data_IF_667673581183
#
_entry.id   IF_667673581183
#
_cell.length_a   1.000
_cell.length_b   1.000
_cell.length_c   1.000
_cell.angle_alpha   90.00
_cell.angle_beta   90.00
_cell.angle_gamma   90.00
#
_symmetry.space_group_name_H-M   'P 1'
#
loop_
_entity.id
_entity.type
_entity.pdbx_description
1 polymer ?
#
# COMPACT_ATOMS: atom_id res chain seq x y z
N UNK A 1 -29.49 -18.24 -3.27
CA UNK A 1 -28.76 -18.15 -2.29
C UNK A 1 -27.96 -16.82 -2.77
N UNK A 2 -27.60 -15.78 -1.89
CA UNK A 2 -26.62 -14.60 -1.83
C UNK A 2 -25.35 -15.19 -1.77
N UNK A 3 -24.45 -14.79 -3.20
CA UNK A 3 -23.61 -15.10 -3.08
C UNK A 3 -22.23 -14.09 -3.10
N UNK A 4 -21.42 -14.08 -2.21
CA UNK A 4 -19.84 -12.97 -2.25
C UNK A 4 -18.99 -13.45 -3.28
N UNK A 5 -18.89 -11.87 -3.70
CA UNK A 5 -18.06 -11.59 -4.82
C UNK A 5 -16.60 -11.71 -4.83
N UNK A 6 -16.13 -12.85 -4.11
CA UNK A 6 -15.03 -12.56 -4.10
C UNK A 6 -14.58 -13.36 -5.26
N UNK A 7 -13.53 -12.44 -6.06
CA UNK A 7 -12.80 -13.04 -7.33
C UNK A 7 -11.72 -13.20 -7.19
N UNK A 8 -11.26 -14.00 -8.11
CA UNK A 8 -9.94 -14.91 -7.92
C UNK A 8 -9.11 -14.11 -8.11
N UNK A 9 -7.79 -14.30 -7.12
CA UNK A 9 -6.57 -13.43 -7.15
C UNK A 9 -5.28 -14.03 -7.52
N UNK A 10 -4.87 -13.34 -8.40
CA UNK A 10 -3.17 -13.52 -8.58
C UNK A 10 -2.60 -13.92 -7.80
N UNK A 11 -2.34 -15.62 -7.13
CA UNK A 11 -1.41 -15.71 -6.07
C UNK A 11 0.36 -15.87 -6.65
N UNK A 12 0.84 -14.97 -6.40
CA UNK A 12 2.43 -14.82 -6.62
C UNK A 12 3.08 -15.47 -5.38
N UNK A 13 3.71 -16.96 -5.63
CA UNK A 13 4.65 -17.92 -4.87
C UNK A 13 5.76 -17.48 -4.00
N UNK A 14 6.88 -16.33 -5.02
CA UNK A 14 7.77 -16.48 -4.62
C UNK A 14 8.13 -15.30 -3.99
N UNK A 15 7.48 -14.13 -3.90
CA UNK A 15 7.46 -13.06 -2.57
C UNK A 15 6.06 -12.11 -2.26
N UNK A 16 5.25 -12.68 -2.87
CA UNK A 16 3.43 -12.76 -2.73
C UNK A 16 2.75 -11.31 -3.48
N UNK A 17 1.49 -11.74 -3.29
CA UNK A 17 1.34 -10.90 -4.53
C UNK A 17 1.04 -9.37 -3.97
N UNK A 18 0.86 -8.83 -2.56
CA UNK A 18 0.87 -7.62 -1.98
C UNK A 18 2.32 -7.44 -2.05
N UNK A 19 3.25 -7.76 -1.79
CA UNK A 19 4.70 -7.77 -1.88
C UNK A 19 5.18 -6.85 -3.09
N UNK A 20 3.91 -7.69 -4.09
CA UNK A 20 4.75 -6.88 -5.49
C UNK A 20 3.72 -5.51 -5.97
N UNK A 21 3.03 -5.61 -4.66
CA UNK A 21 1.89 -4.18 -5.43
C UNK A 21 2.99 -3.03 -4.26
N UNK A 22 3.18 -3.13 -3.52
CA UNK A 22 4.40 -2.64 -2.01
C UNK A 22 5.68 -2.11 -2.65
N UNK A 23 6.16 -3.02 -3.65
CA UNK A 23 7.96 -2.62 -4.25
C UNK A 23 7.17 -1.75 -5.55
N UNK A 24 6.44 -2.26 -6.12
CA UNK A 24 5.55 -1.62 -7.47
C UNK A 24 5.09 0.18 -6.62
N UNK A 25 4.80 0.06 -5.77
CA UNK A 25 4.07 1.60 -5.02
C UNK A 25 5.39 2.67 -4.70
N UNK A 26 6.28 1.71 -4.12
CA UNK A 26 7.51 2.00 -3.54
C UNK A 26 8.40 2.58 -4.49
N UNK A 27 8.19 2.55 -5.15
CA UNK A 27 8.95 2.57 -6.68
C UNK A 27 8.81 3.89 -7.49
N UNK A 28 7.27 3.58 -7.54
CA UNK A 28 6.51 4.73 -8.04
C UNK A 28 6.66 6.31 -7.00
N UNK A 29 6.35 5.66 -5.81
CA UNK A 29 6.34 6.71 -4.48
C UNK A 29 7.20 7.37 -4.63
N UNK A 30 8.62 6.90 -5.39
CA UNK A 30 10.07 7.53 -5.44
C UNK A 30 9.98 8.67 -6.17
N UNK A 31 9.75 8.09 -7.61
CA UNK A 31 9.44 8.65 -9.12
C UNK A 31 8.75 10.34 -8.80
N UNK A 32 7.34 9.83 -8.22
CA UNK A 32 6.74 10.86 -7.94
C UNK A 32 6.53 12.32 -6.99
N UNK A 33 7.64 11.61 -5.57
CA UNK A 33 7.39 12.32 -5.01
C UNK A 33 9.12 13.48 -5.32
N UNK A 34 10.16 12.90 -6.01
CA UNK A 34 10.60 14.03 -6.54
C UNK A 34 10.39 14.76 -7.80
N UNK A 35 9.22 14.02 -8.49
CA UNK A 35 8.73 15.12 -9.51
C UNK A 35 8.35 16.21 -9.15
N UNK A 36 6.87 15.64 -8.19
CA UNK A 36 6.18 16.64 -7.68
C UNK A 36 7.19 17.99 -6.98
N UNK A 37 7.37 17.84 -6.21
CA UNK A 37 8.31 19.12 -5.64
C UNK A 37 9.19 19.41 -6.38
N UNK A 38 10.03 18.97 -7.21
CA UNK A 38 11.15 19.58 -8.11
C UNK A 38 10.03 20.47 -9.18
N UNK A 39 8.92 20.31 -9.51
CA UNK A 39 7.93 21.17 -10.48
C UNK A 39 7.48 22.45 -9.65
N UNK A 40 7.22 22.08 -8.51
CA UNK A 40 7.23 23.40 -7.46
C UNK A 40 8.35 24.28 -7.63
N UNK A 41 9.45 23.69 -7.18
CA UNK A 41 10.78 23.83 -7.02
C UNK A 41 11.17 24.80 -8.88
N UNK A 42 10.99 24.29 -9.35
CA UNK A 42 11.16 25.14 -11.11
C UNK A 42 9.89 26.04 -11.17
N UNK A 43 8.61 26.08 -10.66
CA UNK A 43 7.90 26.75 -10.69
C UNK A 43 8.64 28.60 -9.86
N UNK A 44 8.87 28.32 -8.86
CA UNK A 44 9.63 29.04 -7.84
C UNK A 44 10.96 29.59 -8.68
N UNK A 45 11.59 28.93 -9.32
CA UNK A 45 12.76 29.12 -10.01
C UNK A 45 12.79 29.78 -10.85
N UNK A 46 11.86 29.94 -11.84
CA UNK A 46 11.68 30.33 -12.95
C UNK A 46 10.67 32.00 -12.78
N UNK A 47 10.17 31.52 -11.62
CA UNK A 47 9.14 33.27 -11.05
C UNK A 47 10.85 34.03 -10.87
N UNK A 48 11.81 33.22 -10.16
CA UNK A 48 12.50 34.29 -9.14
C UNK A 48 14.20 34.42 -10.73
N UNK A 49 13.81 33.65 -11.60
CA UNK A 49 14.74 33.99 -12.71
C UNK A 49 14.07 34.96 -13.44
N UNK A 50 12.84 35.17 -13.67
CA UNK A 50 12.24 36.57 -14.74
C UNK A 50 12.42 38.10 -13.58
N UNK A 51 11.96 37.68 -11.81
CA UNK A 51 12.18 38.91 -11.32
C UNK A 51 13.40 39.17 -11.20
N UNK A 52 14.70 38.96 -10.89
CA UNK A 52 15.76 38.99 -10.74
C UNK A 52 16.97 38.93 -12.20
N UNK A 53 16.37 38.86 -13.39
CA UNK A 53 16.69 38.35 -14.53
C UNK A 53 18.09 37.99 -14.47
N UNK A 54 17.79 36.36 -13.68
CA UNK A 54 19.58 36.01 -13.84
C UNK A 54 18.65 34.45 -14.72
N UNK A 55 19.47 34.46 -15.72
CA UNK A 55 19.27 33.15 -16.70
C UNK A 55 20.29 31.72 -16.03
N UNK A 56 21.16 32.06 -15.42
CA UNK A 56 21.68 30.85 -14.91
C UNK A 56 20.89 30.10 -14.04
N UNK A 57 19.61 30.70 -13.38
CA UNK A 57 18.61 29.38 -12.71
C UNK A 57 17.73 28.69 -13.70
N UNK A 58 17.68 29.01 -14.84
CA UNK A 58 16.89 28.44 -15.97
C UNK A 58 17.96 27.38 -16.37
N UNK A 59 19.39 27.57 -16.46
CA UNK A 59 20.43 26.44 -17.08
C UNK A 59 20.25 25.65 -15.79
N UNK A 60 20.10 25.17 -14.45
CA UNK A 60 20.08 24.92 -13.74
C UNK A 60 18.45 23.74 -13.50
N UNK A 61 17.56 24.58 -13.90
CA UNK A 61 16.12 23.75 -14.13
C UNK A 61 16.36 23.27 -15.01
N UNK A 62 16.77 23.79 -16.58
CA UNK A 62 17.22 22.73 -17.66
C UNK A 62 18.01 21.32 -17.15
N UNK A 63 19.09 21.63 -16.59
CA UNK A 63 19.91 20.16 -16.15
C UNK A 63 18.94 19.53 -14.98
N UNK A 64 18.21 20.04 -14.21
CA UNK A 64 17.61 19.45 -13.05
C UNK A 64 16.09 18.68 -14.07
N UNK A 65 15.81 19.33 -14.65
CA UNK A 65 14.71 18.46 -15.52
C UNK A 65 15.19 17.29 -16.34
N UNK A 66 16.34 17.59 -17.07
CA UNK A 66 16.73 16.65 -17.74
C UNK A 66 17.19 15.05 -17.11
N UNK A 67 18.08 15.39 -15.63
CA UNK A 67 17.51 14.23 -14.63
C UNK A 67 16.09 13.62 -14.66
N UNK A 68 15.12 14.72 -14.21
CA UNK A 68 14.31 14.29 -13.46
C UNK A 68 13.32 13.13 -14.67
N UNK A 69 13.39 14.08 -16.37
CA UNK A 69 12.61 13.14 -17.28
C UNK A 69 13.07 12.04 -17.84
N UNK A 70 14.23 11.08 -17.49
CA UNK A 70 15.04 10.20 -17.21
C UNK A 70 14.53 8.92 -16.24
N UNK A 71 15.36 10.05 -14.64
CA UNK A 71 14.48 9.61 -13.52
C UNK A 71 13.00 9.35 -13.08
N UNK A 72 12.71 10.16 -13.08
CA UNK A 72 10.84 10.70 -12.68
C UNK A 72 9.91 10.23 -13.75
N UNK A 73 9.90 10.60 -15.11
CA UNK A 73 8.98 11.04 -15.85
C UNK A 73 8.98 9.46 -16.77
N UNK A 74 10.32 8.57 -17.02
CA UNK A 74 10.12 7.05 -17.79
C UNK A 74 9.32 6.53 -16.48
N UNK A 75 10.94 6.36 -15.66
CA UNK A 75 10.15 5.37 -14.58
C UNK A 75 8.65 5.20 -13.49
N UNK A 76 8.22 6.35 -13.33
CA UNK A 76 7.12 7.23 -13.11
C UNK A 76 5.67 6.55 -14.33
N UNK A 77 5.80 6.96 -15.45
CA UNK A 77 5.18 6.73 -16.86
C UNK A 77 5.05 5.22 -16.96
N UNK A 78 6.09 4.26 -16.40
CA UNK A 78 5.63 2.71 -16.78
C UNK A 78 5.56 2.00 -15.04
N UNK A 79 5.81 2.44 -14.20
CA UNK A 79 5.31 2.36 -12.41
C UNK A 79 4.27 2.45 -12.19
N UNK A 80 3.37 3.65 -12.62
CA UNK A 80 1.97 4.21 -12.35
C UNK A 80 0.69 3.30 -13.07
N UNK A 81 1.14 2.81 -14.74
CA UNK A 81 0.01 1.42 -14.58
C UNK A 81 0.57 0.20 -14.50
N UNK A 82 2.02 0.05 -13.53
CA UNK A 82 2.20 -0.84 -13.20
C UNK A 82 1.45 -1.25 -11.67
N UNK A 83 1.22 -0.42 -11.21
CA UNK A 83 0.15 0.20 -9.82
C UNK A 83 -1.14 -0.67 -10.62
N UNK A 84 -1.27 -0.48 -11.47
CA UNK A 84 -3.02 -0.16 -11.78
C UNK A 84 -3.75 -1.74 -11.86
N UNK A 85 -2.40 -2.49 -12.59
CA UNK A 85 -2.28 -4.06 -13.35
C UNK A 85 -2.28 -4.51 -12.02
N UNK A 86 -0.87 -4.08 -11.19
CA UNK A 86 -0.48 -4.96 -10.08
C UNK A 86 -1.62 -5.38 -8.71
N UNK A 87 -2.79 -3.76 -8.63
CA UNK A 87 -3.60 -3.87 -7.40
C UNK A 87 -5.01 -4.23 -7.90
N UNK A 88 -4.87 -4.66 -9.36
CA UNK A 88 -6.23 -5.20 -9.96
C UNK A 88 -6.21 -6.86 -9.96
N UNK A 89 -5.28 -7.37 -9.97
CA UNK A 89 -4.71 -8.86 -9.90
C UNK A 89 -4.75 -9.19 -8.64
N UNK A 90 -4.20 -8.42 -7.41
CA UNK A 90 -3.63 -8.71 -6.17
C UNK A 90 -5.41 -8.60 -5.25
N UNK A 91 -5.64 -7.30 -5.35
CA UNK A 91 -6.60 -7.08 -4.98
C UNK A 91 -8.19 -6.42 -5.49
N UNK A 92 -8.73 -7.16 -6.19
CA UNK A 92 -9.39 -6.73 -7.37
C UNK A 92 -11.05 -6.39 -6.69
N UNK A 93 -11.37 -6.54 -5.39
CA UNK A 93 -12.51 -5.84 -4.98
C UNK A 93 -12.04 -4.33 -3.95
N UNK A 94 -11.00 -4.83 -3.43
CA UNK A 94 -10.31 -3.14 -3.21
C UNK A 94 -9.89 -2.40 -3.91
N UNK A 95 -9.87 -2.51 -5.15
CA UNK A 95 -9.60 -1.62 -6.28
C UNK A 95 -10.83 -1.17 -6.96
N UNK A 96 -11.67 -2.09 -7.02
CA UNK A 96 -12.79 -2.02 -7.50
C UNK A 96 -14.04 -0.71 -6.54
N UNK A 97 -14.05 -1.00 -5.41
CA UNK A 97 -14.42 -0.28 -4.12
C UNK A 97 -13.95 1.04 -4.29
N UNK A 98 -12.22 1.09 -4.74
CA UNK A 98 -11.81 2.92 -4.85
C UNK A 98 -12.60 3.12 -6.40
N UNK A 99 -12.74 2.41 -7.30
CA UNK A 99 -13.19 2.78 -8.23
C UNK A 99 -14.64 3.51 -8.73
N UNK A 100 -15.51 2.66 -7.77
CA UNK A 100 -17.25 3.00 -7.55
C UNK A 100 -16.85 4.20 -7.12
N UNK A 101 -15.96 4.66 -5.82
CA UNK A 101 -16.14 6.09 -5.29
C UNK A 101 -15.49 7.03 -5.94
N UNK A 102 -14.12 6.50 -7.02
CA UNK A 102 -13.12 7.94 -7.05
C UNK A 102 -12.87 7.55 -8.65
N UNK A 103 -13.87 7.06 -9.51
CA UNK A 103 -13.45 7.28 -10.78
C UNK A 103 -13.09 8.19 -11.45
N UNK A 104 -14.08 9.24 -11.24
CA UNK A 104 -13.98 10.38 -11.59
C UNK A 104 -12.41 10.99 -11.32
N UNK A 105 -12.09 11.17 -10.10
CA UNK A 105 -10.91 11.42 -9.51
C UNK A 105 -9.90 11.02 -10.12
N UNK A 106 -9.52 9.94 -10.18
CA UNK A 106 -8.63 9.45 -11.04
C UNK A 106 -8.54 9.31 -12.73
N UNK A 107 -9.53 9.83 -13.43
CA UNK A 107 -10.08 10.53 -14.88
C UNK A 107 -9.05 11.99 -14.90
N UNK A 108 -9.78 12.77 -13.38
CA UNK A 108 -9.24 14.03 -13.49
C UNK A 108 -7.51 13.97 -13.05
N UNK A 109 -6.93 12.83 -12.37
CA UNK A 109 -5.97 12.78 -12.50
C UNK A 109 -4.74 12.62 -13.64
N UNK A 110 -5.37 11.70 -14.24
CA UNK A 110 -4.79 11.57 -16.06
C UNK A 110 -4.67 12.51 -16.55
N UNK A 111 -6.07 13.73 -16.47
CA UNK A 111 -5.57 14.67 -17.51
C UNK A 111 -5.09 15.71 -16.58
N UNK A 112 -4.29 16.17 -15.66
CA UNK A 112 -3.49 16.40 -15.15
C UNK A 112 -1.90 16.01 -15.05
N UNK A 113 -1.91 14.50 -15.36
CA UNK A 113 -0.64 13.86 -15.54
C UNK A 113 -0.21 14.12 -16.80
N UNK A 114 -1.01 14.49 -18.00
CA UNK A 114 -1.15 14.43 -19.28
C UNK A 114 -0.14 16.51 -19.73
N UNK A 115 -0.62 16.90 -18.90
CA UNK A 115 -0.28 18.49 -18.61
C UNK A 115 1.02 17.96 -17.87
N UNK A 116 1.51 16.99 -17.40
CA UNK A 116 2.61 17.40 -16.15
C UNK A 116 3.29 16.79 -17.50
N UNK A 117 3.42 15.66 -17.75
CA UNK A 117 4.30 14.86 -18.94
C UNK A 117 4.45 15.72 -20.08
N UNK A 118 3.61 16.76 -20.85
CA UNK A 118 3.93 17.56 -21.65
C UNK A 118 4.92 18.90 -21.37
N UNK A 119 4.29 19.45 -20.21
CA UNK A 119 4.79 20.69 -19.03
C UNK A 119 6.59 20.18 -19.12
N UNK A 120 6.74 18.96 -18.46
CA UNK A 120 8.39 18.64 -18.45
C UNK A 120 8.83 19.02 -19.41
N UNK A 121 9.00 18.65 -20.58
CA UNK A 121 9.61 18.91 -22.00
C UNK A 121 9.54 20.28 -22.75
N UNK A 122 8.53 20.88 -21.79
CA UNK A 122 8.28 22.24 -22.32
C UNK A 122 9.05 23.14 -21.44
N UNK A 123 8.97 22.42 -20.22
CA UNK A 123 10.17 23.06 -19.64
C UNK A 123 11.51 23.19 -19.52
N UNK A 124 11.58 22.40 -19.83
CA UNK A 124 13.36 21.48 -20.10
C UNK A 124 13.90 22.30 -21.60
N UNK A 125 13.13 22.19 -22.92
CA UNK A 125 13.42 22.03 -24.05
C UNK A 125 13.18 23.77 -24.79
N UNK A 126 12.03 24.28 -24.26
CA UNK A 126 11.78 26.02 -24.62
C UNK A 126 13.11 26.65 -23.77
N UNK A 127 13.46 26.27 -22.85
CA UNK A 127 14.75 27.35 -22.21
C UNK A 127 15.29 27.81 -23.23
N UNK A 128 15.62 29.19 -22.84
CA UNK A 128 16.45 30.13 -24.22
C UNK A 128 15.83 29.93 -25.32
N UNK A 129 14.80 29.47 -25.42
CA UNK A 129 14.14 29.21 -26.91
C UNK A 129 12.88 30.50 -27.18
N UNK A 130 12.34 30.06 -25.97
CA UNK A 130 10.92 31.52 -25.73
C UNK A 130 11.51 32.35 -24.92
N UNK A 131 10.82 33.64 -24.71
CA UNK A 131 10.86 34.68 -24.04
C UNK A 131 11.45 33.97 -22.11
N UNK A 132 11.47 34.76 -21.25
CA UNK A 132 11.42 34.54 -19.64
C UNK A 132 10.19 34.26 -19.15
N UNK A 133 9.40 35.69 -19.96
CA UNK A 133 8.24 35.59 -19.01
C UNK A 133 7.21 34.00 -19.57
N UNK A 134 7.39 33.79 -20.96
CA UNK A 134 6.64 32.43 -21.89
C UNK A 134 7.18 31.39 -20.55
N UNK A 135 8.26 31.25 -20.81
CA UNK A 135 8.77 30.26 -20.05
C UNK A 135 8.58 29.79 -18.20
N UNK A 136 8.43 31.50 -18.10
CA UNK A 136 7.93 31.54 -15.90
C UNK A 136 6.49 30.44 -15.81
N UNK A 137 5.60 31.01 -16.91
CA UNK A 137 3.67 30.54 -17.53
C UNK A 137 4.01 28.62 -17.46
N UNK A 138 4.98 28.60 -18.21
CA UNK A 138 4.82 26.88 -18.10
C UNK A 138 5.30 26.32 -17.31
N UNK A 139 6.14 27.15 -16.40
CA UNK A 139 6.82 26.55 -15.53
C UNK A 139 5.64 26.31 -14.48
N UNK A 140 5.36 27.48 -14.12
CA UNK A 140 4.10 27.65 -13.23
C UNK A 140 2.66 26.66 -13.38
N UNK A 141 2.36 26.76 -14.65
CA UNK A 141 1.34 25.86 -15.26
C UNK A 141 1.77 24.05 -14.78
N UNK A 142 3.06 23.97 -14.92
CA UNK A 142 3.59 22.46 -14.28
C UNK A 142 3.58 22.33 -13.03
N UNK A 143 4.33 23.29 -12.47
CA UNK A 143 3.97 23.28 -10.50
C UNK A 143 2.95 23.02 -10.44
N UNK A 144 1.96 23.80 -10.66
CA UNK A 144 0.27 23.45 -9.86
C UNK A 144 -0.42 22.64 -10.99
N UNK A 145 0.03 21.95 -12.12
CA UNK A 145 -0.29 20.64 -12.55
C UNK A 145 -0.18 19.34 -11.26
N UNK A 146 1.23 19.58 -11.50
CA UNK A 146 2.10 18.16 -10.44
C UNK A 146 0.98 18.44 -9.21
N UNK A 147 1.40 20.00 -8.61
CA UNK A 147 0.51 19.60 -6.97
C UNK A 147 -0.63 19.29 -7.11
N UNK A 148 -1.50 19.46 -8.41
CA UNK A 148 -3.54 19.14 -7.79
C UNK A 148 -3.30 17.19 -8.70
N UNK A 149 -2.13 16.99 -9.03
CA UNK A 149 -2.14 15.19 -9.27
C UNK A 149 -2.06 15.05 -7.43
N UNK A 150 -0.87 15.03 -7.26
CA UNK A 150 -0.49 14.43 -5.82
C UNK A 150 -1.94 14.81 -5.26
N UNK A 151 -2.50 16.41 -4.74
CA UNK A 151 -3.54 16.50 -3.90
C UNK A 151 -5.20 15.50 -4.45
N UNK A 152 -4.86 14.90 -5.63
CA UNK A 152 -6.61 14.38 -5.99
C UNK A 152 -5.54 12.51 -5.34
N UNK A 153 -4.49 12.11 -5.70
CA UNK A 153 -4.21 10.91 -5.70
C UNK A 153 -4.15 10.56 -3.88
N UNK A 154 -3.80 11.69 -3.12
CA UNK A 154 -3.52 11.14 -1.73
C UNK A 154 -4.61 11.44 -1.10
N UNK A 155 -6.17 12.05 -1.61
CA UNK A 155 -7.64 11.89 -1.53
C UNK A 155 -7.86 10.45 -1.24
N UNK A 156 -7.79 9.72 -1.86
CA UNK A 156 -7.90 8.07 -2.12
C UNK A 156 -7.32 7.40 -1.52
N UNK A 157 -5.90 7.85 -1.35
CA UNK A 157 -5.16 6.98 -0.32
C UNK A 157 -5.62 7.38 0.41
N UNK A 158 -6.11 8.36 1.10
CA UNK A 158 -6.53 8.73 2.63
C UNK A 158 -7.42 8.02 2.64
N UNK A 159 -8.48 7.96 1.69
CA UNK A 159 -9.67 6.94 2.16
C UNK A 159 -9.43 5.56 2.56
N UNK A 160 -8.45 5.11 1.86
CA UNK A 160 -8.05 3.72 1.87
C UNK A 160 -7.89 3.26 3.83
N UNK A 161 -7.52 4.52 4.39
CA UNK A 161 -6.99 4.49 5.87
C UNK A 161 -8.46 4.46 6.50
N UNK A 162 -9.04 6.08 6.27
CA UNK A 162 -10.59 6.31 6.53
C UNK A 162 -11.19 6.95 5.80
N UNK A 163 -12.30 6.98 5.88
CA UNK A 163 -13.07 8.19 5.38
C UNK A 163 -13.06 9.32 5.43
N UNK A 164 -12.99 10.67 5.04
CA UNK A 164 -13.00 11.97 5.34
C UNK A 164 -13.51 11.92 6.27
N UNK A 165 -15.17 11.88 6.32
CA UNK A 165 -16.22 12.25 7.00
C UNK A 165 -16.73 10.88 7.68
N UNK A 166 -17.30 10.48 9.13
CA UNK A 166 -17.82 9.56 9.24
C UNK A 166 -19.74 9.06 8.35
N UNK A 167 -20.04 10.39 7.98
CA UNK A 167 -21.15 10.04 7.57
C UNK A 167 -21.45 9.57 5.90
N UNK A 168 -20.38 9.45 5.48
CA UNK A 168 -19.44 8.58 4.57
C UNK A 168 -20.37 7.26 4.58
N UNK A 169 -20.07 6.80 5.94
CA UNK A 169 -20.80 4.97 6.41
C UNK A 169 -22.11 4.89 5.51
N UNK A 170 -22.71 6.01 6.37
CA UNK A 170 -24.52 6.31 6.44
C UNK A 170 -24.86 6.80 4.90
N UNK A 171 -24.15 7.56 4.43
CA UNK A 171 -24.65 8.66 3.23
C UNK A 171 -23.88 8.04 1.96
N UNK A 172 -22.66 7.88 2.31
CA UNK A 172 -21.88 7.97 1.12
C UNK A 172 -21.51 9.23 0.35
N UNK A 173 -21.29 8.89 -0.74
CA UNK A 173 -20.64 10.35 -1.46
C UNK A 173 -19.51 9.93 -1.42
N UNK A 174 -18.67 11.09 -2.83
CA UNK A 174 -16.74 10.96 -3.71
C UNK A 174 -16.71 12.02 -2.26
N UNK A 175 -17.45 13.54 -1.70
CA UNK A 175 -16.92 14.56 -1.13
C UNK A 175 -16.86 13.55 0.24
N UNK A 176 -17.98 12.79 0.99
CA UNK A 176 -17.47 12.53 2.16
C UNK A 176 -16.53 12.07 2.49
N UNK A 177 -16.11 10.79 1.05
CA UNK A 177 -15.17 9.46 1.53
C UNK A 177 -13.83 10.28 1.12
N UNK A 178 -13.74 11.66 0.33
CA UNK A 178 -12.55 12.54 -0.15
C UNK A 178 -11.75 13.38 0.81
N UNK A 179 -12.76 14.27 1.01
CA UNK A 179 -11.96 15.65 2.41
C UNK A 179 -12.34 15.18 3.72
N UNK A 180 -11.21 14.94 4.54
CA UNK A 180 -11.28 14.72 5.91
C UNK A 180 -10.13 15.57 6.39
N UNK A 181 -10.05 15.11 8.24
CA UNK A 181 -8.76 15.92 8.50
C UNK A 181 -7.58 14.77 8.21
N UNK A 182 -7.97 14.04 8.38
CA UNK A 182 -6.45 12.50 7.75
C UNK A 182 -6.19 12.89 6.26
N UNK A 183 -6.97 13.44 5.42
CA UNK A 183 -6.26 13.57 4.19
C UNK A 183 -5.81 14.70 3.81
N UNK A 184 -6.24 16.27 4.75
CA UNK A 184 -5.15 16.90 5.20
C UNK A 184 -3.56 16.89 5.26
N UNK A 185 -3.71 16.17 6.80
CA UNK A 185 -2.91 15.97 7.38
C UNK A 185 -2.06 15.33 6.53
N UNK A 186 -2.57 14.21 5.58
CA UNK A 186 -1.75 13.28 4.82
C UNK A 186 -1.02 14.72 3.62
N UNK A 187 -1.67 15.33 3.02
CA UNK A 187 -1.27 16.52 2.09
C UNK A 187 -0.26 16.97 2.65
N UNK A 188 -0.54 17.71 4.10
CA UNK A 188 0.99 19.20 4.58
C UNK A 188 2.13 17.84 4.91
N UNK A 189 1.73 16.63 5.30
CA UNK A 189 3.22 15.70 5.57
C UNK A 189 3.83 15.31 4.76
N UNK A 190 3.08 14.67 3.31
CA UNK A 190 3.77 14.49 2.21
C UNK A 190 4.49 15.70 1.17
N UNK A 191 3.86 16.77 1.20
CA UNK A 191 4.17 18.08 1.21
C UNK A 191 5.58 18.92 1.32
N UNK A 192 5.49 18.30 2.88
CA UNK A 192 6.80 18.39 3.76
C UNK A 192 8.21 17.45 3.07
N UNK A 193 7.54 16.27 2.95
CA UNK A 193 8.24 15.22 2.52
C UNK A 193 9.15 15.79 1.07
N UNK A 194 8.17 15.38 0.37
CA UNK A 194 8.84 15.52 -0.97
C UNK A 194 9.43 17.05 -1.44
N UNK A 195 9.56 17.94 -0.56
CA UNK A 195 10.31 19.49 -0.45
C UNK A 195 11.95 18.74 0.28
N UNK A 196 11.97 17.95 1.04
CA UNK A 196 12.92 17.31 1.67
C UNK A 196 13.51 16.39 0.47
N UNK A 197 12.74 15.37 -0.25
CA UNK A 197 13.36 15.06 -1.68
C UNK A 197 13.95 15.75 -2.33
N UNK A 198 13.24 16.50 -3.10
CA UNK A 198 13.45 17.79 -3.97
C UNK A 198 14.84 18.21 -3.72
N UNK A 199 15.01 18.93 -2.74
CA UNK A 199 16.42 19.77 -2.05
C UNK A 199 18.15 18.33 -2.05
N UNK A 200 17.52 16.89 -1.69
CA UNK A 200 18.45 16.43 -1.63
C UNK A 200 19.06 15.35 -3.32
N UNK A 201 17.90 15.69 -4.11
CA UNK A 201 17.94 15.14 -5.65
C UNK A 201 18.56 16.22 -6.41
N UNK A 202 17.65 17.64 -6.04
CA UNK A 202 18.05 18.49 -6.36
C UNK A 202 19.83 18.73 -6.30
N UNK A 203 20.77 18.36 -4.97
CA UNK A 203 21.99 18.92 -4.69
C UNK A 203 22.65 17.73 -5.68
N UNK A 204 22.33 16.95 -6.46
CA UNK A 204 23.10 15.81 -7.29
C UNK A 204 23.66 16.69 -8.35
N UNK A 205 22.36 17.29 -8.47
CA UNK A 205 22.54 18.31 -9.49
C UNK A 205 23.57 19.76 -9.47
N UNK A 206 23.24 20.11 -8.31
CA UNK A 206 23.93 21.37 -7.77
C UNK A 206 25.34 20.86 -7.56
N UNK A 207 25.64 19.95 -7.27
CA UNK A 207 27.08 19.35 -6.92
C UNK A 207 27.99 19.72 -8.06
N UNK A 208 27.30 20.00 -9.59
CA UNK A 208 27.86 19.88 -10.60
C UNK A 208 27.94 20.78 -11.09
N UNK A 209 27.41 22.02 -10.33
CA UNK A 209 27.78 23.54 -10.67
C UNK A 209 29.55 24.00 -10.63
N UNK A 210 29.97 24.47 -11.50
CA UNK A 210 31.29 24.93 -11.49
C UNK A 210 31.23 26.22 -10.82
N UNK A 211 30.84 27.16 -11.35
CA UNK A 211 30.79 28.25 -10.65
C UNK A 211 30.76 28.25 -8.83
N UNK A 212 31.27 28.90 -8.23
CA UNK A 212 31.04 29.07 -6.69
C UNK A 212 30.63 29.64 -6.04
N UNK A 213 29.81 31.03 -6.59
CA UNK A 213 29.39 31.50 -6.23
C UNK A 213 27.72 31.20 -6.21
N UNK A 214 27.24 31.36 -7.87
CA UNK A 214 26.03 29.87 -8.00
C UNK A 214 25.68 28.84 -7.56
N UNK A 215 27.02 27.86 -7.34
CA UNK A 215 27.09 26.85 -6.63
C UNK A 215 26.18 26.88 -4.56
N UNK A 216 27.11 28.40 -4.30
CA UNK A 216 26.49 27.96 -3.22
C UNK A 216 25.42 28.94 -2.85
N UNK A 217 24.93 29.52 -3.90
CA UNK A 217 23.44 30.28 -3.36
C UNK A 217 22.58 28.92 -4.01
N UNK A 218 22.58 28.43 -5.25
CA UNK A 218 21.95 27.01 -5.30
C UNK A 218 21.64 25.83 -3.79
N UNK A 219 22.79 25.95 -3.65
CA UNK A 219 23.12 24.55 -2.21
C UNK A 219 22.06 25.67 -0.77
N UNK A 220 22.23 26.52 -0.45
CA UNK A 220 22.03 27.24 0.52
C UNK A 220 20.17 27.36 0.06
N UNK A 221 19.92 27.73 -1.19
CA UNK A 221 18.29 27.88 -1.60
C UNK A 221 17.86 25.93 -0.89
N UNK A 222 18.72 24.95 -1.44
CA UNK A 222 18.00 23.63 -1.54
C UNK A 222 18.54 23.03 0.34
N UNK A 223 19.30 23.39 1.16
CA UNK A 223 19.49 23.18 2.44
C UNK A 223 18.68 23.79 2.90
N UNK A 224 18.39 24.66 2.70
CA UNK A 224 16.98 25.77 3.49
C UNK A 224 15.66 25.23 3.40
N UNK A 225 15.70 25.09 2.24
CA UNK A 225 14.20 23.59 1.61
C UNK A 225 14.48 22.59 2.26
N UNK A 226 15.32 22.24 2.48
CA UNK A 226 15.15 20.18 3.59
C UNK A 226 15.04 20.43 4.57
N UNK A 227 15.75 21.96 5.04
CA UNK A 227 15.73 21.98 6.94
C UNK A 227 14.35 22.30 6.90
N UNK A 228 13.79 23.56 6.87
CA UNK A 228 12.49 23.54 6.85
C UNK A 228 11.69 22.48 6.57
N UNK A 229 11.45 22.08 5.38
CA UNK A 229 10.82 21.04 5.04
C UNK A 229 10.75 19.63 6.29
N UNK A 230 11.89 19.46 6.26
CA UNK A 230 12.23 18.45 6.89
C UNK A 230 11.55 18.79 8.55
N UNK A 231 12.01 19.53 9.17
CA UNK A 231 11.33 19.85 10.33
C UNK A 231 10.02 19.84 10.36
N UNK A 232 9.46 21.11 9.34
CA UNK A 232 7.93 20.87 9.28
C UNK A 232 7.26 19.65 8.98
N UNK A 233 7.99 18.76 8.25
CA UNK A 233 7.23 17.31 7.75
C UNK A 233 7.41 16.23 9.15
N UNK A 234 8.24 16.54 10.20
CA UNK A 234 8.45 16.01 11.82
C UNK A 234 6.82 16.39 12.63
N UNK A 235 6.60 17.72 12.63
CA UNK A 235 6.00 18.78 13.03
C UNK A 235 4.14 17.64 12.29
N UNK A 236 4.29 17.71 11.31
CA UNK A 236 3.15 17.53 10.49
C UNK A 236 2.32 15.63 10.59
N UNK A 237 3.75 14.95 10.46
CA UNK A 237 3.25 13.81 11.28
C UNK A 237 2.87 13.82 12.15
N UNK A 238 3.24 14.56 13.20
CA UNK A 238 2.52 14.48 14.60
C UNK A 238 1.07 14.72 14.84
N UNK A 239 0.58 15.80 13.92
CA UNK A 239 -0.95 15.58 13.79
C UNK A 239 -1.55 14.52 12.42
N UNK A 240 -0.80 14.40 11.71
CA UNK A 240 -0.97 12.90 11.09
C UNK A 240 -1.53 11.99 11.96
N UNK A 241 -0.36 11.33 13.06
CA UNK A 241 -1.05 10.34 13.67
C UNK A 241 -2.13 10.79 14.65
N UNK A 242 -2.32 11.72 14.86
CA UNK A 242 -3.54 12.14 15.62
C UNK A 242 -4.64 11.84 14.76
N UNK A 243 -4.64 12.22 14.07
CA UNK A 243 -6.09 12.18 12.71
C UNK A 243 -6.31 10.38 12.41
N UNK A 244 -5.22 9.89 12.62
CA UNK A 244 -5.66 7.97 12.86
C UNK A 244 -6.89 7.79 13.62
N UNK A 245 -7.31 6.66 13.00
CA UNK A 245 -8.39 5.63 13.65
C UNK A 245 -7.73 4.76 15.02
N UNK A 246 -8.68 4.72 16.15
CA UNK A 246 -8.08 4.12 17.68
C UNK A 246 -7.50 3.09 16.78
N UNK A 247 -8.01 1.77 16.22
CA UNK A 247 -7.18 0.62 15.50
C UNK A 247 -5.92 0.94 14.92
N UNK A 248 -6.11 2.26 14.17
CA UNK A 248 -4.47 1.89 13.70
C UNK A 248 -3.47 2.41 15.12
N UNK A 249 -3.71 3.37 15.82
CA UNK A 249 -2.84 3.36 16.94
C UNK A 249 -2.67 1.73 18.10
N UNK A 250 -3.51 1.02 18.49
CA UNK A 250 -3.54 -0.16 18.70
C UNK A 250 -2.50 -1.07 17.47
N UNK A 251 -2.71 -1.60 16.22
CA UNK A 251 -1.52 -1.81 15.57
C UNK A 251 -0.25 -1.31 15.74
N UNK A 252 -0.22 -0.40 15.38
CA UNK A 252 1.03 0.61 15.23
C UNK A 252 1.96 0.26 17.09
N UNK A 253 1.13 0.29 18.25
CA UNK A 253 1.77 -0.38 19.08
C UNK A 253 2.48 -1.87 19.56
N UNK A 254 1.11 -2.44 18.71
CA UNK A 254 1.47 -3.94 18.82
C UNK A 254 2.44 -4.81 17.87
N UNK A 255 2.94 -3.77 16.56
CA UNK A 255 2.81 -4.68 15.26
C UNK A 255 4.21 -3.75 14.59
N UNK A 256 4.49 -2.43 14.77
CA UNK A 256 5.50 -1.95 14.33
C UNK A 256 6.90 -2.64 15.02
N UNK A 257 7.64 -2.85 14.43
CA UNK A 257 8.78 -3.27 15.42
C UNK A 257 9.52 -2.05 16.47
N UNK A 258 10.35 -2.34 17.69
CA UNK A 258 10.58 -1.20 18.79
C UNK A 258 11.81 0.17 17.80
N UNK A 259 12.73 -0.83 16.69
CA UNK A 259 13.61 0.06 16.38
C UNK A 259 13.06 1.01 15.01
N UNK A 260 11.69 0.82 14.95
CA UNK A 260 11.21 1.67 13.69
C UNK A 260 10.77 3.15 14.52
N UNK A 261 10.54 3.68 15.14
CA UNK A 261 10.54 4.57 15.71
C UNK A 261 11.80 5.95 16.02
N UNK A 262 12.94 4.95 16.75
CA UNK A 262 14.15 5.03 16.54
C UNK A 262 15.28 5.24 15.20
N UNK A 263 14.44 4.88 14.35
CA UNK A 263 14.81 4.52 12.63
C UNK A 263 14.43 5.86 12.22
N UNK A 264 13.50 6.38 11.73
CA UNK A 264 12.73 7.46 11.44
C UNK A 264 13.60 8.45 12.02
N UNK A 265 13.39 8.77 13.59
CA UNK A 265 14.15 9.56 14.32
C UNK A 265 15.90 9.69 13.43
N UNK A 266 16.85 8.50 13.75
CA UNK A 266 17.68 8.66 13.20
C UNK A 266 17.55 9.19 11.61
N UNK A 267 17.10 8.89 10.80
CA UNK A 267 17.29 9.13 9.82
C UNK A 267 16.68 10.84 9.53
N UNK A 268 15.94 11.07 10.52
CA UNK A 268 15.63 12.77 10.27
C UNK A 268 16.87 13.77 10.41
N UNK A 269 17.52 12.69 11.68
CA UNK A 269 18.68 13.82 12.33
C UNK A 269 20.07 13.38 11.32
N UNK A 270 19.97 12.35 10.43
CA UNK A 270 20.58 12.94 9.01
C UNK A 270 20.81 13.07 8.10
N UNK A 271 19.54 13.44 8.18
CA UNK A 271 18.99 14.25 6.70
C UNK A 271 18.82 16.05 7.44
N UNK A 272 19.04 16.34 8.42
CA UNK A 272 19.06 17.54 9.00
C UNK A 272 20.60 17.89 9.32
N UNK A 273 21.23 16.94 9.60
CA UNK A 273 23.14 16.74 9.35
C UNK A 273 23.84 17.48 8.13
N UNK A 274 22.84 16.81 6.94
CA UNK A 274 23.32 17.10 5.62
C UNK A 274 23.09 18.03 5.51
N UNK A 275 22.17 18.69 5.64
CA UNK A 275 21.76 19.64 4.97
C UNK A 275 22.27 21.02 5.70
N UNK A 276 22.16 20.93 7.32
CA UNK A 276 23.18 22.01 7.87
C UNK A 276 24.87 21.83 7.41
N UNK A 277 25.48 20.61 7.12
CA UNK A 277 26.87 20.75 6.45
C UNK A 277 26.28 21.12 5.44
N UNK A 278 25.46 20.97 4.15
CA UNK A 278 25.62 21.77 3.05
C UNK A 278 24.88 23.24 3.21
N UNK A 279 24.37 23.69 4.26
CA UNK A 279 24.48 24.99 4.54
C UNK A 279 25.73 25.62 4.78
N UNK A 280 26.60 24.96 5.61
CA UNK A 280 27.77 25.77 6.18
C UNK A 280 29.07 25.62 4.84
N UNK A 281 28.94 24.92 4.06
CA UNK A 281 30.05 24.43 3.37
C UNK A 281 29.38 23.82 1.90
N UNK A 282 29.25 24.40 1.26
CA UNK A 282 28.70 24.39 -0.34
C UNK A 282 29.62 23.43 -1.29
N UNK A 283 30.97 23.09 -0.58
CA UNK A 283 32.11 22.43 -0.76
C UNK A 283 31.76 21.15 -0.53
N UNK A 284 30.95 20.51 0.73
CA UNK A 284 30.72 19.64 0.76
C UNK A 284 29.44 18.61 -0.03
N UNK A 285 29.13 19.51 -0.81
CA UNK A 285 28.10 18.88 -1.47
C UNK A 285 28.19 18.79 -3.04
N UNK A 286 28.85 17.32 -2.95
CA UNK A 286 29.44 16.28 -3.78
C UNK A 286 28.11 15.43 -4.53
N UNK A 287 28.69 14.99 -5.53
CA UNK A 287 27.66 13.86 -6.09
C UNK A 287 27.57 12.87 -5.69
N UNK A 288 28.84 12.47 -5.08
CA UNK A 288 28.61 10.76 -4.21
C UNK A 288 27.69 11.27 -3.20
N UNK A 289 27.92 12.02 -2.49
CA UNK A 289 27.42 12.51 -1.14
C UNK A 289 25.83 12.39 -1.00
N UNK A 290 25.55 13.51 -2.32
CA UNK A 290 24.38 13.45 -2.65
C UNK A 290 23.51 12.30 -2.77
N UNK A 291 24.10 11.61 -4.11
CA UNK A 291 23.77 10.28 -4.48
C UNK A 291 23.04 9.67 -3.11
N UNK A 292 24.69 9.19 -2.40
CA UNK A 292 23.98 8.29 -1.24
C UNK A 292 23.21 9.15 0.01
N UNK A 293 22.59 10.42 0.18
CA UNK A 293 21.82 10.59 0.89
C UNK A 293 20.79 10.54 0.33
N UNK A 294 20.39 10.58 -0.74
CA UNK A 294 19.49 10.27 -1.79
C UNK A 294 18.70 8.65 -1.43
N UNK A 295 19.77 7.95 -2.03
CA UNK A 295 19.53 6.44 -1.85
C UNK A 295 18.89 6.09 0.04
N UNK A 296 19.58 6.47 1.08
CA UNK A 296 19.28 6.83 2.48
C UNK A 296 18.34 7.17 2.91
N UNK A 297 17.64 8.29 2.32
CA UNK A 297 16.51 8.81 2.42
C UNK A 297 15.50 7.74 1.99
N UNK A 298 15.60 6.98 0.97
CA UNK A 298 14.33 5.95 -0.14
C UNK A 298 14.61 4.54 0.89
N UNK A 299 15.69 4.47 0.99
CA UNK A 299 15.99 2.99 1.97
C UNK A 299 15.75 2.91 3.18
N UNK A 300 15.85 4.13 4.12
CA UNK A 300 15.20 3.97 5.47
C UNK A 300 14.29 5.31 5.82
N UNK A 301 14.09 6.02 4.79
CA UNK A 301 12.43 6.98 5.08
C UNK A 301 11.57 6.52 4.01
N UNK A 302 11.61 6.83 3.11
CA UNK A 302 10.15 6.40 2.18
C UNK A 302 9.66 4.47 2.19
N UNK A 303 11.11 3.79 2.25
CA UNK A 303 10.24 2.40 2.62
C UNK A 303 9.50 1.95 3.72
N UNK A 304 10.65 2.52 4.71
CA UNK A 304 9.88 2.21 6.60
C UNK A 304 8.72 2.59 6.14
N UNK A 305 8.13 4.32 5.80
CA UNK A 305 6.99 4.69 5.61
C UNK A 305 5.64 4.41 4.52
N UNK A 306 6.64 3.27 3.53
CA UNK A 306 5.42 2.68 3.30
C UNK A 306 4.89 1.99 3.83
N UNK A 307 5.78 1.13 4.47
CA UNK A 307 5.65 -0.26 4.95
C UNK A 307 4.76 -0.11 6.41
N UNK A 308 5.10 0.99 6.87
CA UNK A 308 3.64 1.24 8.03
C UNK A 308 2.75 1.67 7.86
N UNK A 309 2.46 2.56 6.52
CA UNK A 309 1.17 2.84 6.19
C UNK A 309 0.44 1.71 6.21
N UNK A 310 1.40 0.31 5.36
CA UNK A 310 0.50 -0.72 4.78
C UNK A 310 -0.01 -1.37 6.03
N UNK A 311 0.41 -1.16 7.11
CA UNK A 311 0.58 -2.10 8.15
C UNK A 311 -0.30 -1.51 8.80
N UNK A 312 -0.51 -0.25 9.28
CA UNK A 312 -1.34 0.10 10.00
C UNK A 312 -2.96 0.60 9.81
N UNK A 313 -2.95 0.39 8.46
CA UNK A 313 -4.27 0.31 8.30
C UNK A 313 -5.15 -0.84 8.31
N UNK A 314 -4.18 -1.98 8.68
CA UNK A 314 -4.25 -3.40 8.63
C UNK A 314 -6.07 -3.74 9.98
N UNK A 315 -7.21 -4.21 9.99
CA UNK A 315 -7.34 -5.63 8.85
C UNK A 315 -8.07 -4.86 7.40
N UNK A 316 -7.77 -3.81 7.62
CA UNK A 316 -8.79 -3.19 6.25
C UNK A 316 -7.91 -2.99 5.25
N UNK A 317 -8.86 -2.80 3.39
CA UNK A 317 -7.65 -2.31 2.70
C UNK A 317 -8.51 -1.29 2.02
N UNK A 318 -9.71 -0.55 2.34
CA UNK A 318 -10.52 0.25 1.70
C UNK A 318 -11.31 0.77 3.28
N UNK A 319 -11.32 1.75 3.55
CA UNK A 319 -12.69 3.03 3.69
C UNK A 319 -13.34 1.90 5.13
N UNK A 320 -12.25 1.02 6.06
CA UNK A 320 -12.99 0.45 7.10
C UNK A 320 -14.07 -0.50 6.82
N UNK A 321 -14.55 -0.53 5.44
CA UNK A 321 -15.37 -1.34 5.29
C UNK A 321 -15.09 -2.49 4.44
N UNK A 322 -14.09 -2.80 3.71
CA UNK A 322 -13.56 -4.17 3.02
C UNK A 322 -12.46 -4.50 4.27
N UNK A 323 -12.47 -5.91 4.55
CA UNK A 323 -11.00 -6.15 4.49
C UNK A 323 -9.95 -6.84 4.01
N UNK A 324 -8.72 -6.97 4.15
CA UNK A 324 -7.61 -7.12 3.42
C UNK A 324 -7.80 -8.39 2.54
N UNK A 325 -8.34 -9.24 3.17
CA UNK A 325 -9.34 -10.79 2.44
C UNK A 325 -10.54 -10.15 1.16
N UNK A 326 -10.83 -8.97 1.44
CA UNK A 326 -11.38 -8.31 0.14
C UNK A 326 -12.79 -8.43 0.64
N UNK A 327 -13.21 -9.71 1.58
CA UNK A 327 -14.73 -9.43 2.29
C UNK A 327 -15.30 -8.01 2.52
N UNK A 328 -16.35 -7.91 2.69
CA UNK A 328 -16.73 -6.94 2.82
C UNK A 328 -17.26 -7.09 4.57
N UNK A 329 -16.54 -6.18 5.27
CA UNK A 329 -17.42 -6.36 6.86
C UNK A 329 -17.88 -5.59 7.54
N UNK A 330 -18.17 -4.50 7.46
CA UNK A 330 -19.18 -3.47 7.71
C UNK A 330 -20.12 -3.03 6.21
N UNK A 331 -21.35 -2.84 6.81
CA UNK A 331 -22.69 -2.17 6.60
C UNK A 331 -22.30 -0.69 5.68
N UNK A 332 -22.00 -0.22 4.30
CA UNK A 332 -22.61 1.10 4.11
C UNK A 332 -24.00 1.67 3.47
N UNK A 333 -24.90 1.84 3.86
CA UNK A 333 -25.68 1.90 3.56
C UNK A 333 -26.01 3.06 2.38
N UNK A 334 -25.52 3.67 2.09
CA UNK A 334 -25.43 5.30 1.46
C UNK A 334 -25.05 4.81 0.23
N UNK A 335 -24.00 3.84 0.14
CA UNK A 335 -24.01 3.12 -1.46
C UNK A 335 -24.14 1.96 -1.38
N UNK A 336 -25.49 1.36 -0.61
CA UNK A 336 -26.17 0.19 -1.02
C UNK A 336 -25.44 -1.16 -0.72
N UNK A 337 -24.03 -0.93 0.11
CA UNK A 337 -23.35 -1.95 0.37
C UNK A 337 -23.63 -2.54 1.55
N UNK A 338 -23.76 -4.19 1.61
CA UNK A 338 -24.12 -4.55 3.00
C UNK A 338 -22.94 -5.53 3.51
N UNK A 339 -22.80 -5.89 4.68
CA UNK A 339 -21.74 -7.09 5.01
C UNK A 339 -21.83 -8.25 5.11
N UNK A 340 -21.12 -9.04 4.20
CA UNK A 340 -21.06 -10.11 4.01
C UNK A 340 -20.88 -11.03 5.52
N UNK A 341 -20.34 -10.52 6.14
CA UNK A 341 -20.03 -11.47 7.30
C UNK A 341 -21.06 -12.70 7.98
N UNK A 342 -22.71 -12.07 8.29
CA UNK A 342 -23.61 -12.60 8.34
C UNK A 342 -23.95 -13.57 7.60
N UNK A 343 -23.87 -13.81 6.04
CA UNK A 343 -23.74 -14.71 5.33
C UNK A 343 -22.85 -15.70 5.44
N UNK A 344 -21.50 -15.58 5.25
CA UNK A 344 -20.68 -16.45 5.91
C UNK A 344 -20.69 -17.32 7.30
N UNK A 345 -21.15 -16.32 8.18
CA UNK A 345 -21.60 -16.94 9.42
C UNK A 345 -22.61 -18.35 9.31
N UNK A 346 -23.32 -18.11 8.74
CA UNK A 346 -25.00 -18.89 8.46
C UNK A 346 -23.90 -19.73 7.35
N UNK A 347 -23.60 -19.59 6.23
CA UNK A 347 -23.40 -20.49 5.42
C UNK A 347 -21.69 -21.34 4.88
N UNK A 348 -20.79 -20.26 5.95
CA UNK A 348 -19.35 -20.92 5.36
C UNK A 348 -18.91 -19.94 3.84
N UNK A 349 -17.61 -20.31 3.89
CA UNK A 349 -16.91 -19.39 2.70
C UNK A 349 -17.40 -20.58 1.71
N UNK A 350 -17.35 -21.75 1.49
CA UNK A 350 -17.45 -22.76 0.89
C UNK A 350 -18.48 -22.60 -0.33
N UNK A 351 -19.59 -22.33 0.42
CA UNK A 351 -20.90 -22.22 -0.04
C UNK A 351 -21.25 -21.03 -0.62
N UNK A 352 -20.58 -20.31 -0.57
CA UNK A 352 -21.20 -18.77 -0.55
C UNK A 352 -20.25 -17.79 -1.59
N UNK A 353 -19.24 -18.81 -2.22
CA UNK A 353 -18.24 -18.27 -3.22
C UNK A 353 -18.58 -18.83 -4.31
N UNK A 354 -18.77 -17.74 -5.40
CA UNK A 354 -18.89 -18.30 -7.34
C UNK A 354 -18.30 -18.96 -7.52
N UNK A 355 -16.42 -18.42 -7.18
CA UNK A 355 -15.18 -18.89 -7.80
C UNK A 355 -15.06 -20.39 -7.44
N UNK A 356 -14.88 -21.14 -6.65
CA UNK A 356 -15.33 -22.35 -5.51
C UNK A 356 -15.83 -23.55 -6.38
N UNK A 357 -14.84 -24.27 -7.30
CA UNK A 357 -15.44 -25.40 -8.52
C UNK A 357 -16.55 -26.54 -6.79
N UNK A 358 -17.19 -27.06 -7.83
CA UNK A 358 -18.52 -27.64 -6.90
C UNK A 358 -18.17 -28.73 -6.07
N UNK A 359 -17.05 -29.64 -6.68
CA UNK A 359 -16.26 -30.88 -5.65
C UNK A 359 -15.36 -30.34 -4.32
N UNK A 360 -15.18 -28.22 -4.08
CA UNK A 360 -14.79 -28.34 -3.11
C UNK A 360 -15.82 -27.71 -2.27
N UNK A 361 -17.44 -27.28 -2.76
CA UNK A 361 -18.31 -26.90 -1.49
C UNK A 361 -18.83 -27.93 -0.33
N UNK A 362 -18.40 -29.12 -0.22
CA UNK A 362 -18.84 -29.64 0.58
C UNK A 362 -17.02 -30.67 1.27
N UNK A 363 -16.75 -30.38 2.53
CA UNK A 363 -15.31 -31.05 3.07
C UNK A 363 -15.51 -33.11 2.64
N UNK A 364 -14.87 -33.27 2.17
CA UNK A 364 -14.38 -34.87 2.00
C UNK A 364 -13.05 -35.28 2.94
N UNK A 365 -13.14 -36.12 3.27
CA UNK A 365 -11.48 -37.16 3.19
C UNK A 365 -10.53 -36.79 2.40
N UNK A 366 -11.43 -37.08 1.18
CA UNK A 366 -10.33 -37.10 0.08
C UNK A 366 -9.97 -35.56 -0.70
N UNK A 367 -10.97 -34.81 -0.16
CA UNK A 367 -11.12 -33.25 -1.02
C UNK A 367 -9.83 -32.15 0.31
N UNK A 368 -9.92 -32.84 1.52
CA UNK A 368 -9.73 -31.92 2.41
C UNK A 368 -8.61 -31.25 2.72
N UNK A 369 -7.82 -31.67 2.31
CA UNK A 369 -6.15 -30.94 1.94
C UNK A 369 -6.83 -29.78 0.22
N UNK A 370 -7.31 -29.94 -0.31
CA UNK A 370 -7.40 -28.91 -1.94
C UNK A 370 -8.34 -28.07 -0.96
N UNK A 371 -9.56 -28.36 -0.55
CA UNK A 371 -10.76 -27.23 0.13
C UNK A 371 -9.60 -26.26 1.23
N UNK A 372 -8.92 -27.04 2.00
CA UNK A 372 -7.77 -26.05 2.88
C UNK A 372 -6.85 -25.17 1.80
N UNK A 373 -6.23 -25.72 1.22
CA UNK A 373 -5.74 -24.74 -0.17
C UNK A 373 -6.86 -23.72 -0.30
N UNK A 374 -7.49 -24.13 -1.03
CA UNK A 374 -8.55 -22.94 -1.91
C UNK A 374 -9.26 -21.93 -0.53
N UNK A 375 -9.37 -22.31 0.66
CA UNK A 375 -9.46 -21.23 1.74
C UNK A 375 -8.52 -20.71 1.99
N UNK A 376 -7.19 -21.03 1.80
CA UNK A 376 -6.19 -20.66 2.35
C UNK A 376 -5.85 -19.16 1.56
N UNK A 377 -5.81 -19.23 -0.18
CA UNK A 377 -5.81 -18.92 -0.95
C UNK A 377 -6.73 -17.94 -1.31
N UNK A 378 -7.51 -17.86 -0.71
CA UNK A 378 -9.14 -17.14 -0.40
C UNK A 378 -9.16 -15.78 0.54
N UNK A 379 -8.39 -16.37 1.68
CA UNK A 379 -8.42 -15.58 2.84
C UNK A 379 -7.42 -15.30 4.00
N UNK A 380 -5.95 -16.20 3.26
CA UNK A 380 -4.85 -15.99 3.86
C UNK A 380 -4.03 -14.91 2.76
N UNK A 381 -3.94 -15.57 1.73
CA UNK A 381 -2.67 -14.91 0.56
C UNK A 381 -2.79 -13.78 0.23
N UNK A 382 -3.48 -12.72 0.65
CA UNK A 382 -3.06 -11.45 0.13
C UNK A 382 -2.49 -11.23 1.42
N UNK A 383 -2.07 -11.57 2.37
CA UNK A 383 -0.94 -11.24 3.22
C UNK A 383 -0.12 -11.96 4.33
N UNK A 384 -0.62 -13.25 3.75
CA UNK A 384 0.81 -14.48 4.17
C UNK A 384 1.02 -14.77 2.68
N UNK A 385 2.28 -15.79 2.37
CA UNK A 385 2.82 -16.31 1.55
C UNK A 385 2.93 -17.92 1.83
N UNK A 386 2.00 -18.72 0.86
CA UNK A 386 1.36 -20.31 0.98
C UNK A 386 2.69 -20.60 0.31
N UNK A 387 4.01 -20.21 0.47
CA UNK A 387 5.18 -20.98 0.06
C UNK A 387 6.08 -20.79 1.26
N UNK A 388 7.42 -21.55 1.42
CA UNK A 388 8.09 -21.80 2.29
C UNK A 388 9.18 -20.57 1.98
N UNK A 389 9.38 -19.85 0.78
CA UNK A 389 10.39 -18.64 0.37
C UNK A 389 9.82 -17.64 0.26
N UNK A 390 8.82 -17.14 -0.02
CA UNK A 390 7.77 -16.12 0.35
C UNK A 390 7.28 -15.36 1.87
N UNK A 391 7.30 -13.96 1.15
CA UNK A 391 7.12 -13.39 2.84
C UNK A 391 6.11 -13.72 3.51
N UNK A 392 6.43 -14.04 4.74
CA UNK A 392 5.34 -13.76 6.16
C UNK A 392 4.89 -15.40 5.56
N UNK A 393 5.66 -16.46 5.41
CA UNK A 393 5.10 -17.11 5.20
C UNK A 393 4.11 -17.77 6.40
N UNK A 394 2.42 -18.58 6.25
CA UNK A 394 1.44 -18.70 6.98
C UNK A 394 1.80 -19.83 7.81
N UNK A 395 2.19 -20.38 7.65
CA UNK A 395 2.75 -21.65 8.43
C UNK A 395 3.55 -21.35 9.71
N UNK A 396 4.64 -20.24 9.51
CA UNK A 396 5.11 -19.84 10.58
C UNK A 396 4.78 -18.89 11.86
N UNK A 397 3.61 -18.44 11.60
CA UNK A 397 2.61 -17.94 12.69
C UNK A 397 1.81 -18.91 13.62
N UNK A 398 1.95 -20.22 13.79
CA UNK A 398 1.38 -20.99 14.31
C UNK A 398 2.17 -22.17 15.45
N UNK A 399 3.32 -21.28 15.82
CA UNK A 399 4.20 -21.46 16.48
C UNK A 399 5.03 -22.51 16.48
N UNK A 400 5.10 -23.09 14.84
CA UNK A 400 5.38 -24.34 14.92
C UNK A 400 4.49 -25.88 15.02
N UNK A 401 3.40 -25.62 15.56
CA UNK A 401 2.76 -26.84 15.74
C UNK A 401 1.89 -27.45 14.55
N UNK A 402 2.20 -28.91 14.90
CA UNK A 402 1.92 -29.90 14.15
C UNK A 402 0.70 -30.36 14.03
N UNK A 403 -0.26 -30.54 15.30
CA UNK A 403 -1.55 -30.72 15.62
C UNK A 403 -2.42 -29.29 15.04
N UNK A 404 -3.03 -30.68 13.91
CA UNK A 404 -4.49 -29.65 13.22
C UNK A 404 -5.64 -29.45 14.59
N UNK A 405 -5.56 -30.08 15.41
CA UNK A 405 -7.03 -29.65 15.88
C UNK A 405 -6.29 -28.01 17.10
N UNK A 406 -5.06 -27.97 17.28
CA UNK A 406 -4.05 -27.04 18.13
C UNK A 406 -4.88 -25.71 17.04
N UNK A 407 -4.38 -25.92 15.38
CA UNK A 407 -4.29 -24.99 14.31
C UNK A 407 -6.08 -24.60 14.34
N UNK A 408 -7.17 -25.82 14.17
CA UNK A 408 -8.06 -25.27 14.01
C UNK A 408 -8.60 -24.46 15.02
N UNK A 409 -8.57 -25.08 16.64
CA UNK A 409 -9.49 -24.29 17.37
C UNK A 409 -8.21 -22.62 17.30
N UNK A 410 -7.35 -22.11 17.18
CA UNK A 410 -7.15 -20.93 17.01
C UNK A 410 -7.61 -20.51 15.68
N UNK A 411 -7.93 -20.88 14.79
CA UNK A 411 -8.65 -20.11 13.50
C UNK A 411 -10.22 -19.70 13.88
N UNK A 412 -10.81 -21.04 14.95
CA UNK A 412 -11.92 -20.59 15.44
C UNK A 412 -12.37 -19.70 16.10
N UNK A 413 -11.20 -19.86 17.49
CA UNK A 413 -11.53 -19.11 18.14
C UNK A 413 -10.87 -17.38 18.26
N UNK A 414 -9.69 -17.41 17.53
CA UNK A 414 -9.09 -16.07 17.30
C UNK A 414 -9.59 -15.40 15.86
N UNK A 415 -9.66 -16.30 14.85
CA UNK A 415 -10.31 -15.43 13.37
C UNK A 415 -11.66 -15.53 13.08
N UNK A 416 -12.45 -16.96 13.33
CA UNK A 416 -13.71 -16.46 13.49
C UNK A 416 -14.57 -15.62 14.15
N UNK A 417 -13.78 -15.29 15.77
CA UNK A 417 -14.80 -14.09 16.10
C UNK A 417 -13.97 -12.90 16.11
N UNK A 418 -13.23 -12.71 15.00
CA UNK A 418 -12.55 -11.25 14.92
C UNK A 418 -12.11 -10.68 15.89
N UNK A 419 -11.77 -11.68 17.38
CA UNK A 419 -10.48 -11.08 18.34
C UNK A 419 -9.20 -10.54 17.88
N UNK A 420 -8.88 -11.06 17.11
CA UNK A 420 -7.13 -10.01 16.33
C UNK A 420 -7.80 -9.46 15.37
N UNK A 421 -7.41 -7.79 16.33
CA UNK A 421 -7.90 -7.07 15.65
C UNK A 421 -7.52 -6.47 14.37
N UNK A 422 -6.29 -7.08 14.21
CA UNK A 422 -5.49 -6.62 12.95
C UNK A 422 -5.49 -7.50 11.60
N UNK A 423 -6.41 -8.57 11.92
CA UNK A 423 -6.41 -9.63 11.23
C UNK A 423 -8.35 -9.39 10.55
N UNK A 424 -8.66 -9.78 9.12
CA UNK A 424 -9.90 -10.05 9.21
C UNK A 424 -10.67 -11.08 10.23
N UNK A 425 -12.16 -10.40 10.24
CA UNK A 425 -13.02 -11.97 10.52
C UNK A 425 -13.28 -12.49 9.93
N UNK A 426 -12.69 -13.75 9.83
CA UNK A 426 -12.87 -14.83 8.63
C UNK A 426 -14.08 -15.93 9.56
N UNK A 427 -15.21 -15.67 9.50
CA UNK A 427 -15.99 -16.75 10.12
C UNK A 427 -16.21 -17.95 9.52
N UNK A 428 -15.29 -19.13 9.71
CA UNK A 428 -14.83 -20.21 8.99
C UNK A 428 -16.02 -21.60 10.15
N UNK A 429 -16.79 -22.19 9.22
CA UNK A 429 -17.59 -23.40 9.66
C UNK A 429 -16.51 -24.08 10.35
N UNK A 430 -17.14 -25.70 10.92
CA UNK A 430 -15.81 -26.03 11.67
C UNK A 430 -15.26 -27.58 10.64
N UNK A 431 -15.73 -27.66 9.54
CA UNK A 431 -15.27 -28.61 8.64
C UNK A 431 -14.41 -27.56 7.11
N UNK A 432 -15.00 -25.87 7.08
CA UNK A 432 -13.80 -25.18 7.26
C UNK A 432 -12.43 -25.42 7.39
N UNK A 433 -12.80 -24.79 8.99
CA UNK A 433 -11.85 -24.35 9.79
C UNK A 433 -10.38 -25.76 9.97
N UNK A 434 -11.36 -27.08 10.06
CA UNK A 434 -10.42 -27.96 10.19
C UNK A 434 -9.30 -28.57 8.77
N UNK A 435 -10.24 -28.38 7.23
CA UNK A 435 -10.05 -28.35 6.24
C UNK A 435 -8.55 -27.66 5.95
N UNK A 436 -8.81 -26.03 6.41
CA UNK A 436 -7.69 -25.33 6.21
C UNK A 436 -6.71 -25.25 7.74
N UNK A 437 -6.92 -26.34 8.40
CA UNK A 437 -6.08 -26.22 9.77
C UNK A 437 -5.19 -27.77 9.41
N UNK A 438 -5.83 -28.50 8.18
CA UNK A 438 -5.08 -29.35 7.79
C UNK A 438 -4.06 -28.77 6.35
N UNK A 439 -4.51 -28.26 6.02
CA UNK A 439 -3.46 -27.45 4.61
C UNK A 439 -1.94 -26.83 5.49
N UNK A 440 -2.65 -25.60 6.50
CA UNK A 440 -1.76 -24.85 7.39
C UNK A 440 -0.49 -25.86 7.83
N UNK A 441 -0.84 -27.31 8.66
CA UNK A 441 -0.46 -28.17 9.09
C UNK A 441 0.69 -28.83 8.14
N UNK A 442 0.08 -29.16 6.84
CA UNK A 442 0.54 -29.60 5.52
C UNK A 442 1.63 -29.10 5.06
N UNK A 443 1.78 -27.78 5.21
CA UNK A 443 3.31 -26.67 4.32
C UNK A 443 3.86 -27.03 5.28
N UNK A 444 4.09 -27.50 6.36
CA UNK A 444 5.23 -28.12 7.38
C UNK A 444 5.29 -29.19 7.83
N UNK A 445 4.85 -30.07 8.15
CA UNK A 445 4.77 -31.16 8.05
C UNK A 445 3.40 -32.21 7.63
N UNK A 446 3.75 -32.95 6.22
CA UNK A 446 3.23 -33.62 5.43
C UNK A 446 2.20 -34.54 5.45
N UNK A 447 3.17 -35.31 6.28
CA UNK A 447 2.97 -36.75 7.31
C UNK A 447 1.70 -36.54 8.35
N UNK A 448 1.79 -35.40 9.14
CA UNK A 448 1.00 -35.28 10.11
C UNK A 448 -0.30 -34.95 9.59
N UNK A 449 -0.59 -34.10 8.35
CA UNK A 449 -1.80 -33.98 8.01
C UNK A 449 -2.51 -34.46 7.61
N UNK A 450 -1.67 -35.71 6.87
CA UNK A 450 -2.28 -37.07 6.18
C UNK A 450 -2.57 -37.87 6.96
N UNK A 451 -1.76 -38.47 8.25
CA UNK A 451 -2.45 -39.09 9.35
C UNK A 451 -3.92 -38.51 10.10
N UNK A 452 -3.93 -37.50 10.24
CA UNK A 452 -5.44 -36.88 10.11
C UNK A 452 -6.58 -36.93 9.47
N UNK A 453 -6.37 -37.01 7.75
CA UNK A 453 -7.03 -37.03 6.90
C UNK A 453 -7.26 -38.56 7.36
N UNK A 454 -6.94 -39.58 7.48
CA UNK A 454 -6.56 -40.99 7.38
C UNK A 454 -7.51 -41.54 8.99
N UNK A 455 -7.06 -40.67 9.60
CA UNK A 455 -8.16 -40.93 10.85
C UNK A 455 -9.40 -40.44 10.59
N UNK A 456 -9.48 -39.16 10.34
CA UNK A 456 -11.04 -38.60 9.73
C UNK A 456 -11.72 -39.54 8.69
N UNK A 457 -11.11 -40.41 7.62
CA UNK A 457 -11.58 -41.35 7.10
C UNK A 457 -12.13 -42.64 7.46
N UNK A 458 -11.11 -43.14 8.27
CA UNK A 458 -11.66 -44.21 9.15
C UNK A 458 -12.42 -44.31 9.99
N UNK A 459 -12.75 -42.78 10.49
CA UNK A 459 -14.42 -42.43 11.69
C UNK A 459 -15.78 -42.68 10.44
N UNK A 460 -15.58 -42.15 9.07
CA UNK A 460 -16.65 -41.58 8.38
C UNK A 460 -16.87 -43.22 8.11
N UNK A 461 -16.14 -44.03 7.43
CA UNK A 461 -16.44 -45.60 7.31
C UNK A 461 -17.27 -45.53 8.69
N UNK A 462 -16.57 -46.13 9.60
CA UNK A 462 -17.01 -46.22 10.50
C UNK A 462 -18.83 -45.79 11.08
N UNK A 463 -18.70 -44.88 10.98
CA UNK A 463 -20.11 -43.95 11.11
C UNK A 463 -21.11 -44.63 9.64
N UNK A 464 -20.81 -44.87 8.68
CA UNK A 464 -21.21 -45.48 7.39
C UNK A 464 -21.86 -47.23 7.72
N UNK A 465 -20.66 -47.59 8.48
CA UNK A 465 -21.29 -49.43 8.74
C UNK A 465 -22.43 -49.32 9.72
N UNK A 466 -21.71 -48.15 11.01
CA UNK A 466 -22.93 -47.93 11.90
C UNK A 466 -24.38 -47.43 11.45
N UNK A 467 -24.55 -47.13 10.88
CA UNK A 467 -25.81 -46.53 9.75
C UNK A 467 -26.54 -47.49 8.66
N UNK A 468 -25.66 -48.68 8.55
CA UNK A 468 -26.91 -49.49 8.06
C UNK A 468 -27.42 -50.34 8.61
N UNK A 469 -29.02 -50.44 8.53
CA UNK A 469 -30.22 -51.27 9.42
C UNK A 469 -29.02 -52.97 9.05
N UNK A 470 -29.59 -53.20 10.51
CA UNK A 470 -29.78 -55.22 10.44
C UNK A 470 -30.46 -55.30 9.95
N UNK A 471 -31.08 -55.26 9.23
CA UNK A 471 -31.89 -56.18 8.13
C UNK A 471 -31.26 -57.27 6.85
N UNK A 472 -30.72 -58.18 7.89
CA UNK A 472 -30.63 -59.77 7.05
C UNK A 472 -30.13 -60.86 8.11
N UNK A 473 -31.24 -61.20 9.11
CA UNK A 473 -31.20 -62.24 9.72
C UNK A 473 -32.48 -62.59 10.23
N UNK A 474 -33.32 -62.41 9.46
CA UNK A 474 -34.49 -63.34 9.91
C UNK A 474 -35.02 -64.16 8.85
N UNK A 475 -35.28 -65.82 8.93
CA UNK A 475 -35.80 -66.53 7.67
C UNK A 475 -34.65 -67.28 6.95
N UNK A 476 -34.22 -68.58 7.36
CA UNK A 476 -34.74 -69.50 7.03
C UNK A 476 -34.83 -70.42 8.29
N UNK A 477 -36.12 -71.31 7.73
CA UNK A 477 -36.64 -72.02 9.24
C UNK A 477 -36.33 -73.98 8.73
#
# INVERSE_FOLDING_TARGET
MDWVGLYPTWYEPGVGSGWVVGIMATIHVLASHTSVGAAILFAYLAVLAYRRNQPQLLDYIRKYGMFLLVFSYVIGSITGPGIWFTTTVASPRGISALIHSFVWKWATEWVFFVIEVVGVYLVIYLVGRVDQRTHMRIAVIFGMASYTTMLIILGILSFMMVPGKEVWFTEGGYLNGFYGSNTFAQLAMRTAFMFTMTAVVGGIVAARITDPAFKREISRKLAWLGIVSSITGAALFQWYIRTLPETAHLVMDNRLPSYFQPAIITVLLGTLAYFVMTLISSRTLVVWGASVATVSILLFGLWPEEVARESIRKPWVAGQYIYSNQVVGRDVPGMNIKSEIPLLETHGFLKTQVFVPNELRVVTPDNMLKVGESLALTTCSNCHSLSDTGMRPLHRYFGGTTNVTEVENYLRGALSTGATLYMPMIPLKPEEAEALAVFIVNMKQPQAAIAHIQHKAALAQADQAAALPATLTQEVR
#
